data_IF_830698240220
#
_entry.id   IF_830698240220
#
_cell.length_a   1.000
_cell.length_b   1.000
_cell.length_c   1.000
_cell.angle_alpha   90.00
_cell.angle_beta   90.00
_cell.angle_gamma   90.00
#
_symmetry.space_group_name_H-M   'P 1'
#
loop_
_entity.id
_entity.type
_entity.pdbx_description
1 polymer ?
#
# COMPACT_ATOMS: atom_id res chain seq x y z
N UNK A 1 -49.86 -32.84 -20.34
CA UNK A 1 -48.24 -33.67 -19.25
C UNK A 1 -47.37 -32.67 -19.69
N UNK A 2 -47.49 -31.89 -18.61
CA UNK A 2 -46.51 -30.50 -19.02
C UNK A 2 -44.82 -31.22 -18.64
N UNK A 3 -44.07 -30.45 -19.55
CA UNK A 3 -42.41 -30.60 -18.96
C UNK A 3 -42.51 -29.88 -17.99
N UNK A 4 -41.98 -30.59 -16.83
CA UNK A 4 -41.53 -29.71 -15.11
C UNK A 4 -39.66 -29.16 -15.75
N UNK A 5 -39.51 -28.25 -16.42
CA UNK A 5 -38.37 -27.31 -15.81
C UNK A 5 -37.70 -27.25 -15.35
N UNK A 6 -36.52 -28.52 -14.17
CA UNK A 6 -36.19 -28.12 -13.01
C UNK A 6 -35.27 -27.30 -13.17
N UNK A 7 -35.45 -25.73 -12.08
CA UNK A 7 -34.81 -25.08 -11.88
C UNK A 7 -33.46 -24.85 -10.72
N UNK A 8 -32.55 -24.48 -11.07
CA UNK A 8 -31.29 -25.01 -10.16
C UNK A 8 -31.61 -24.78 -8.89
N UNK A 9 -31.34 -25.46 -7.61
CA UNK A 9 -31.95 -24.85 -6.70
C UNK A 9 -30.41 -24.10 -5.67
N UNK A 10 -30.60 -22.54 -5.38
CA UNK A 10 -30.03 -22.31 -5.00
C UNK A 10 -29.22 -22.80 -3.56
N UNK A 11 -27.82 -22.58 -3.80
CA UNK A 11 -27.31 -22.84 -2.61
C UNK A 11 -27.72 -22.13 -1.11
N UNK A 12 -27.45 -22.70 0.33
CA UNK A 12 -28.23 -22.01 1.44
C UNK A 12 -26.46 -21.12 1.76
N UNK A 13 -27.44 -19.99 2.28
CA UNK A 13 -26.57 -18.98 2.74
C UNK A 13 -25.32 -19.56 3.51
N UNK A 14 -24.06 -19.26 3.44
CA UNK A 14 -23.31 -19.83 3.95
C UNK A 14 -23.56 -19.57 5.17
N UNK A 15 -22.78 -20.51 6.71
CA UNK A 15 -22.78 -20.01 7.71
C UNK A 15 -21.60 -19.60 8.05
N UNK A 16 -21.42 -18.52 8.47
CA UNK A 16 -20.29 -17.66 8.89
C UNK A 16 -19.78 -18.35 10.04
N UNK A 17 -18.36 -18.40 10.34
CA UNK A 17 -17.88 -19.33 10.83
C UNK A 17 -17.45 -18.31 12.47
N UNK A 18 -18.01 -18.47 13.61
CA UNK A 18 -17.81 -17.83 14.81
C UNK A 18 -16.36 -16.81 15.04
N UNK A 19 -16.08 -15.52 14.78
CA UNK A 19 -14.53 -14.64 14.78
C UNK A 19 -14.37 -15.40 15.94
N UNK A 20 -12.76 -15.85 16.01
CA UNK A 20 -12.50 -16.05 17.61
C UNK A 20 -11.85 -14.57 17.95
N UNK A 21 -12.02 -14.63 19.31
CA UNK A 21 -11.76 -13.30 19.99
C UNK A 21 -10.43 -12.91 19.35
N UNK A 22 -10.11 -11.63 19.41
CA UNK A 22 -9.22 -11.04 18.49
C UNK A 22 -7.69 -11.32 19.19
N UNK A 23 -6.53 -11.47 18.43
CA UNK A 23 -5.13 -11.27 18.56
C UNK A 23 -5.40 -9.80 19.73
N UNK A 24 -4.29 -10.18 21.06
CA UNK A 24 -4.22 -9.14 21.72
C UNK A 24 -3.94 -7.86 20.58
N UNK A 25 -3.54 -7.06 21.44
CA UNK A 25 -3.09 -5.60 19.75
C UNK A 25 -1.38 -5.40 20.10
N UNK A 26 -0.74 -6.33 18.69
CA UNK A 26 0.19 -6.26 18.84
C UNK A 26 0.99 -5.02 19.37
N UNK A 27 2.11 -4.62 20.43
CA UNK A 27 3.02 -3.63 20.56
C UNK A 27 3.33 -3.43 19.06
N UNK A 28 2.84 -1.89 18.85
CA UNK A 28 3.25 -1.47 17.91
C UNK A 28 4.84 -1.02 17.80
N UNK A 29 5.84 -0.98 16.91
CA UNK A 29 7.38 -0.77 17.50
C UNK A 29 7.22 0.59 17.30
N UNK A 30 7.44 0.96 18.79
CA UNK A 30 7.80 2.57 18.86
C UNK A 30 9.35 2.49 18.09
N UNK A 31 9.27 3.92 17.62
CA UNK A 31 10.14 4.51 17.21
C UNK A 31 11.57 5.09 17.95
N UNK A 32 12.77 5.19 17.35
CA UNK A 32 13.90 5.39 18.81
C UNK A 32 14.01 6.66 18.52
N UNK A 33 13.95 6.83 20.24
CA UNK A 33 14.16 8.05 20.76
C UNK A 33 15.25 8.91 20.75
N UNK A 34 15.49 9.01 19.64
CA UNK A 34 16.82 9.64 19.34
C UNK A 34 16.60 10.52 18.30
N UNK A 35 17.50 11.62 18.19
CA UNK A 35 17.15 13.22 17.43
C UNK A 35 16.56 12.20 16.25
N UNK A 36 15.59 12.33 15.77
CA UNK A 36 15.14 11.87 14.27
C UNK A 36 15.46 12.99 13.46
N UNK A 37 16.66 13.19 12.89
CA UNK A 37 17.10 13.41 11.58
C UNK A 37 15.80 13.05 11.07
N UNK A 38 14.71 13.91 10.11
CA UNK A 38 13.57 13.68 9.54
C UNK A 38 13.48 12.56 8.55
N UNK A 39 13.79 11.25 8.87
CA UNK A 39 14.33 10.45 7.78
C UNK A 39 12.89 10.61 6.57
N UNK A 40 12.88 11.19 5.43
CA UNK A 40 12.60 11.40 4.43
C UNK A 40 12.38 9.93 3.81
N UNK A 41 10.84 9.52 4.32
CA UNK A 41 10.98 8.10 3.36
C UNK A 41 10.01 8.80 2.37
N UNK A 42 11.19 8.12 1.10
CA UNK A 42 10.37 8.62 -0.72
C UNK A 42 10.20 6.98 -1.46
N UNK A 43 9.49 6.97 -2.26
CA UNK A 43 9.05 5.84 -3.04
C UNK A 43 8.03 6.48 -4.30
N UNK A 44 8.75 5.80 -5.61
CA UNK A 44 8.21 5.77 -6.82
C UNK A 44 7.03 4.97 -6.82
N UNK A 45 5.45 6.03 -7.52
CA UNK A 45 4.78 5.67 -7.51
C UNK A 45 4.08 5.47 -9.07
N UNK A 46 3.48 4.71 -9.84
CA UNK A 46 3.05 5.07 -10.86
C UNK A 46 1.95 5.85 -11.23
N UNK A 47 2.09 6.34 -12.49
CA UNK A 47 0.99 7.14 -13.03
C UNK A 47 0.76 6.82 -14.51
N UNK A 48 0.25 5.68 -14.72
CA UNK A 48 0.07 5.42 -16.10
C UNK A 48 1.72 4.38 -16.65
N UNK A 49 1.96 5.93 -17.90
CA UNK A 49 3.51 5.57 -18.58
C UNK A 49 4.98 6.21 -18.01
N UNK A 50 4.26 6.82 -17.07
CA UNK A 50 5.29 7.72 -16.28
C UNK A 50 5.25 7.09 -14.74
N UNK A 51 6.67 7.26 -14.40
CA UNK A 51 6.96 6.94 -12.95
C UNK A 51 7.38 7.90 -12.02
N UNK A 52 6.58 8.62 -11.18
CA UNK A 52 6.98 10.17 -10.05
C UNK A 52 7.60 9.25 -8.67
N UNK A 53 8.70 9.79 -7.99
CA UNK A 53 8.78 9.83 -7.06
C UNK A 53 8.42 10.53 -5.83
N UNK A 54 7.60 10.50 -4.94
CA UNK A 54 6.81 10.77 -3.84
C UNK A 54 7.50 10.86 -2.47
N UNK A 55 7.97 11.89 -1.63
CA UNK A 55 8.20 11.80 -0.64
C UNK A 55 6.95 11.98 0.56
N UNK A 56 7.06 11.11 2.39
CA UNK A 56 5.81 11.38 2.98
C UNK A 56 6.03 13.13 3.40
N UNK A 57 7.33 13.43 3.06
CA UNK A 57 7.22 15.08 3.67
C UNK A 57 6.83 15.89 2.49
N UNK A 58 6.13 15.36 1.57
CA UNK A 58 4.97 16.17 0.41
C UNK A 58 6.07 16.16 -0.43
N UNK A 59 7.34 16.10 -0.57
CA UNK A 59 8.04 16.40 -2.14
C UNK A 59 7.23 15.41 -3.16
N UNK A 60 7.83 16.10 -4.33
CA UNK A 60 7.34 15.12 -5.45
C UNK A 60 8.62 15.66 -6.45
N UNK A 61 9.05 14.47 -7.00
CA UNK A 61 10.40 14.73 -7.85
C UNK A 61 9.31 14.47 -9.34
N UNK A 62 10.47 14.76 -10.39
CA UNK A 62 10.49 14.51 -12.02
C UNK A 62 9.38 13.59 -12.61
N UNK A 63 8.60 13.30 -13.16
CA UNK A 63 8.20 12.63 -13.84
C UNK A 63 9.15 11.93 -15.10
N UNK A 64 9.26 10.51 -14.58
CA UNK A 64 10.10 9.35 -15.30
C UNK A 64 9.44 8.65 -15.92
N UNK A 65 9.83 8.59 -17.48
CA UNK A 65 9.25 7.16 -18.46
C UNK A 65 9.97 6.22 -17.60
N UNK A 66 11.09 5.79 -17.48
CA UNK A 66 11.98 5.18 -16.48
C UNK A 66 11.99 4.96 -15.22
N UNK A 67 10.91 3.38 -14.27
CA UNK A 67 11.16 2.89 -13.26
C UNK A 67 12.11 2.89 -12.42
N UNK A 68 13.43 2.81 -12.82
CA UNK A 68 14.43 2.89 -12.16
C UNK A 68 15.06 4.35 -11.76
N UNK A 69 14.79 4.92 -13.08
CA UNK A 69 15.25 6.38 -12.65
C UNK A 69 14.23 7.27 -11.96
N UNK A 70 13.55 7.04 -11.19
CA UNK A 70 12.16 7.21 -10.31
C UNK A 70 12.99 6.68 -9.29
N UNK A 71 13.19 5.40 -9.10
CA UNK A 71 13.44 4.64 -8.20
C UNK A 71 14.85 5.45 -7.40
N UNK A 72 15.78 5.83 -8.44
CA UNK A 72 16.71 6.83 -7.96
C UNK A 72 16.61 7.98 -7.70
N UNK A 73 16.28 9.00 -7.91
CA UNK A 73 15.72 10.39 -7.52
C UNK A 73 14.49 9.90 -6.15
N UNK A 74 14.31 8.64 -6.02
CA UNK A 74 13.53 8.86 -4.49
C UNK A 74 14.98 8.70 -3.47
N UNK A 75 15.33 7.95 -4.02
CA UNK A 75 16.43 7.34 -3.09
C UNK A 75 18.00 8.87 -2.78
N UNK A 76 18.24 9.31 -3.70
CA UNK A 76 18.82 10.84 -3.51
C UNK A 76 17.84 11.50 -2.63
N UNK A 77 16.95 11.83 -3.19
CA UNK A 77 15.79 13.04 -1.74
C UNK A 77 16.01 11.99 -0.36
N UNK A 78 16.06 10.38 -0.37
CA UNK A 78 16.26 9.99 1.17
C UNK A 78 17.73 10.32 1.59
N UNK A 79 18.46 10.51 0.95
CA UNK A 79 20.10 10.33 1.04
C UNK A 79 20.12 12.38 1.61
N UNK A 80 19.55 13.15 0.50
CA UNK A 80 19.68 14.62 0.85
C UNK A 80 18.75 15.55 1.34
N UNK A 81 18.17 15.24 2.98
CA UNK A 81 17.63 16.03 3.57
C UNK A 81 18.23 17.36 3.63
N UNK A 82 17.23 17.72 2.29
CA UNK A 82 17.37 19.45 2.29
C UNK A 82 16.59 20.14 3.07
N UNK A 83 16.90 20.88 4.18
CA UNK A 83 16.24 21.75 4.94
C UNK A 83 14.59 22.50 4.31
#
# INVERSE_FOLDING_TARGET
>A
MEPHTDAPRAPAPGAVPPQRPGSPPQPHPQPPTGPTVSAHTASATDRGSFCVAVCACGWTGPARRSRDLARRDAAGHEATPTP
#
